data_IF_312892728255
#
_entry.id   IF_312892728255
#
_cell.length_a   1.000
_cell.length_b   1.000
_cell.length_c   1.000
_cell.angle_alpha   90.00
_cell.angle_beta   90.00
_cell.angle_gamma   90.00
#
_symmetry.space_group_name_H-M   'P 1'
#
loop_
_entity.id
_entity.type
_entity.pdbx_description
1 polymer ?
#
# COMPACT_ATOMS: atom_id res chain seq x y z
N UNK A 1 -10.67 -57.68 1.21
CA UNK A 1 -11.25 -56.22 1.12
C UNK A 1 -10.55 -55.21 0.83
N UNK A 2 -10.05 -55.17 -0.59
CA UNK A 2 -9.50 -53.94 -1.06
C UNK A 2 -10.35 -53.04 -0.87
N UNK A 3 -10.59 -51.46 -0.14
CA UNK A 3 -11.13 -50.49 -0.54
C UNK A 3 -10.57 -49.83 -1.58
N UNK A 4 -10.56 -49.87 -2.96
CA UNK A 4 -10.44 -49.04 -3.73
C UNK A 4 -10.39 -47.23 -3.27
N UNK A 5 -9.18 -46.41 -2.96
CA UNK A 5 -9.94 -45.24 -3.26
C UNK A 5 -9.77 -44.19 -4.37
N UNK A 6 -11.38 -44.13 -4.69
CA UNK A 6 -11.70 -43.52 -6.63
C UNK A 6 -10.94 -42.04 -6.05
N UNK A 7 -9.70 -41.61 -6.71
CA UNK A 7 -9.15 -40.41 -7.13
C UNK A 7 -10.37 -39.77 -7.72
N UNK A 8 -10.70 -39.02 -7.18
CA UNK A 8 -11.68 -37.94 -7.41
C UNK A 8 -11.18 -37.00 -8.81
N UNK A 9 -11.94 -37.70 -9.95
CA UNK A 9 -11.49 -36.90 -11.28
C UNK A 9 -11.82 -35.33 -11.31
N UNK A 10 -11.15 -34.54 -11.50
CA UNK A 10 -10.41 -33.29 -11.45
C UNK A 10 -11.28 -33.12 -12.65
N UNK A 11 -12.55 -32.31 -12.46
CA UNK A 11 -13.32 -32.00 -14.22
C UNK A 11 -12.27 -31.12 -14.39
N UNK A 12 -12.56 -31.63 -16.17
CA UNK A 12 -11.49 -31.09 -16.93
C UNK A 12 -12.55 -29.66 -17.00
N UNK A 13 -11.81 -28.64 -16.80
CA UNK A 13 -12.42 -27.54 -16.85
C UNK A 13 -11.23 -26.60 -17.95
N UNK A 14 -12.49 -26.36 -19.07
CA UNK A 14 -11.90 -26.52 -20.37
C UNK A 14 -11.65 -24.90 -21.09
N UNK A 15 -11.23 -23.97 -19.86
CA UNK A 15 -11.16 -22.83 -20.56
C UNK A 15 -11.68 -21.48 -19.16
N UNK A 16 -11.21 -20.49 -19.67
CA UNK A 16 -11.50 -19.59 -18.70
C UNK A 16 -13.09 -19.36 -18.19
N UNK A 17 -13.85 -19.33 -19.44
CA UNK A 17 -15.44 -19.13 -18.89
C UNK A 17 -15.67 -20.34 -18.05
N UNK A 18 -14.87 -21.66 -18.27
CA UNK A 18 -15.77 -22.26 -17.09
C UNK A 18 -14.90 -22.59 -15.82
N UNK A 19 -14.80 -21.33 -15.44
CA UNK A 19 -13.81 -21.41 -14.29
C UNK A 19 -15.05 -20.59 -13.03
N UNK A 20 -15.55 -21.78 -12.39
CA UNK A 20 -16.30 -21.45 -10.90
C UNK A 20 -15.58 -20.53 -9.98
N UNK A 21 -15.55 -19.15 -10.58
CA UNK A 21 -15.39 -17.82 -9.34
C UNK A 21 -15.65 -17.95 -8.18
N UNK A 22 -17.01 -18.43 -7.74
CA UNK A 22 -17.39 -18.25 -6.24
C UNK A 22 -16.83 -19.17 -5.54
N UNK A 23 -16.28 -20.54 -5.97
CA UNK A 23 -15.72 -21.76 -5.62
C UNK A 23 -14.18 -21.13 -5.24
N UNK A 24 -13.76 -20.70 -6.39
CA UNK A 24 -12.17 -20.31 -6.06
C UNK A 24 -12.09 -19.05 -5.46
N UNK A 25 -13.01 -18.34 -4.98
CA UNK A 25 -12.83 -17.22 -4.14
C UNK A 25 -13.08 -17.90 -2.41
N UNK A 26 -13.88 -18.73 -2.58
CA UNK A 26 -14.09 -19.44 -0.89
C UNK A 26 -12.68 -20.15 -0.68
N UNK A 27 -12.68 -20.90 -1.86
CA UNK A 27 -11.48 -22.04 -1.28
C UNK A 27 -9.82 -21.13 -1.13
N UNK A 28 -9.73 -19.80 -1.39
CA UNK A 28 -8.58 -18.63 -1.60
C UNK A 28 -9.13 -18.28 0.18
N UNK A 29 -10.32 -17.49 0.34
CA UNK A 29 -10.82 -16.63 1.70
C UNK A 29 -10.53 -17.99 2.76
N UNK A 30 -10.74 -19.10 2.55
CA UNK A 30 -10.41 -20.63 3.83
C UNK A 30 -8.85 -20.30 4.08
N UNK A 31 -7.81 -19.95 3.24
CA UNK A 31 -6.77 -20.91 2.80
C UNK A 31 -6.49 -19.43 3.98
N UNK A 32 -6.57 -18.17 3.35
CA UNK A 32 -6.18 -16.88 3.58
C UNK A 32 -6.59 -17.14 5.53
N UNK A 33 -7.53 -17.07 5.98
CA UNK A 33 -8.41 -17.11 7.40
C UNK A 33 -7.50 -18.18 8.02
N UNK A 34 -6.93 -19.25 7.43
CA UNK A 34 -5.71 -20.22 8.27
C UNK A 34 -4.55 -19.99 8.26
N UNK A 35 -4.16 -18.80 7.03
CA UNK A 35 -2.87 -18.12 7.38
C UNK A 35 -3.23 -17.20 8.38
N UNK A 36 -4.25 -16.18 8.36
CA UNK A 36 -4.22 -15.15 9.56
C UNK A 36 -3.94 -15.68 11.09
N UNK A 37 -4.79 -17.21 11.41
CA UNK A 37 -4.72 -17.83 12.57
C UNK A 37 -3.81 -18.37 12.75
N UNK A 38 -2.88 -18.57 11.95
CA UNK A 38 -1.33 -19.46 12.46
C UNK A 38 -0.45 -18.33 12.63
N UNK A 39 -0.45 -16.76 11.76
CA UNK A 39 0.03 -15.68 12.18
C UNK A 39 0.17 -15.54 13.69
N UNK A 40 -1.47 -15.28 13.67
CA UNK A 40 -1.74 -15.15 15.04
C UNK A 40 -1.22 -15.58 16.20
N UNK A 41 -1.32 -17.28 16.07
CA UNK A 41 -0.24 -18.41 17.09
C UNK A 41 1.36 -18.18 16.43
N UNK A 42 1.51 -17.49 15.70
CA UNK A 42 2.85 -17.71 15.71
C UNK A 42 3.82 -18.79 15.23
N UNK A 43 2.61 -19.30 14.19
CA UNK A 43 3.10 -20.74 13.97
C UNK A 43 3.26 -20.55 12.64
N UNK A 44 4.71 -19.91 12.51
CA UNK A 44 5.34 -19.78 10.96
C UNK A 44 5.37 -20.94 10.38
N UNK A 45 5.98 -22.06 10.58
CA UNK A 45 5.95 -22.93 9.63
C UNK A 45 5.17 -23.26 9.35
N UNK A 46 3.33 -23.50 9.87
CA UNK A 46 2.50 -23.82 9.17
C UNK A 46 1.87 -22.29 8.07
N UNK A 47 2.45 -21.45 8.27
CA UNK A 47 1.92 -20.37 7.63
C UNK A 47 2.84 -20.23 6.78
N UNK A 48 3.97 -21.20 6.37
CA UNK A 48 4.49 -21.06 4.89
C UNK A 48 4.54 -22.04 4.83
N UNK A 49 3.85 -22.99 4.82
CA UNK A 49 2.63 -24.19 4.49
C UNK A 49 1.67 -23.72 3.66
N UNK A 50 0.55 -23.43 4.34
CA UNK A 50 -0.40 -22.97 3.85
C UNK A 50 -0.23 -21.77 2.63
N UNK A 51 0.80 -20.92 2.76
CA UNK A 51 1.06 -20.13 1.29
C UNK A 51 1.78 -20.93 0.31
N UNK A 52 2.12 -21.73 0.59
CA UNK A 52 2.29 -22.93 -0.55
C UNK A 52 1.69 -23.86 -0.84
N UNK A 53 0.98 -24.36 0.15
CA UNK A 53 -1.25 -24.85 -0.85
C UNK A 53 -1.81 -23.26 -1.37
N UNK A 54 -1.81 -22.52 -0.99
CA UNK A 54 -2.78 -21.21 -1.81
C UNK A 54 -1.81 -20.69 -3.27
N UNK A 55 -0.50 -21.05 -3.11
CA UNK A 55 0.48 -19.97 -4.20
C UNK A 55 0.50 -21.46 -5.16
N UNK A 56 -0.29 -22.42 -4.99
CA UNK A 56 -0.21 -24.26 -6.04
C UNK A 56 -1.55 -23.82 -6.47
N UNK A 57 -2.05 -24.04 -5.75
CA UNK A 57 -3.80 -24.17 -5.99
C UNK A 57 -4.30 -23.18 -7.18
N UNK A 58 -5.17 -23.96 -8.21
CA UNK A 58 -5.69 -23.66 -9.38
C UNK A 58 -6.11 -22.53 -8.61
N UNK A 59 -7.40 -22.42 -7.75
CA UNK A 59 -7.50 -21.38 -7.44
C UNK A 59 -7.15 -19.98 -6.90
N UNK A 60 -6.22 -20.12 -6.41
CA UNK A 60 -5.26 -18.95 -6.03
C UNK A 60 -4.72 -17.88 -8.24
N UNK A 61 -4.01 -19.06 -8.33
CA UNK A 61 -3.61 -18.89 -9.61
C UNK A 61 -4.64 -18.15 -10.20
N UNK A 62 -6.10 -18.48 -10.49
CA UNK A 62 -7.13 -18.12 -11.49
C UNK A 62 -7.26 -16.47 -10.94
N UNK A 63 -7.41 -16.56 -9.55
CA UNK A 63 -7.90 -15.31 -9.11
C UNK A 63 -6.85 -13.83 -9.32
N UNK A 64 -5.44 -14.11 -8.52
CA UNK A 64 -4.64 -13.68 -9.47
C UNK A 64 -4.38 -13.44 -10.66
N UNK A 65 -4.95 -14.32 -11.54
CA UNK A 65 -4.98 -13.77 -13.25
C UNK A 65 -5.99 -12.69 -13.50
N UNK A 66 -7.08 -13.12 -12.98
CA UNK A 66 -8.53 -12.28 -12.91
C UNK A 66 -7.91 -10.82 -12.43
N UNK A 67 -7.53 -10.93 -11.22
CA UNK A 67 -7.26 -9.32 -10.67
C UNK A 67 -6.20 -8.55 -11.47
N UNK A 68 -5.06 -9.21 -12.20
CA UNK A 68 -4.17 -8.60 -12.85
C UNK A 68 -4.94 -7.77 -14.45
N UNK A 69 -6.19 -8.91 -14.91
CA UNK A 69 -6.40 -8.53 -15.73
C UNK A 69 -7.88 -8.02 -16.00
N UNK A 70 -8.25 -7.37 -14.73
CA UNK A 70 -9.39 -6.53 -14.63
C UNK A 70 -9.15 -5.20 -13.99
N UNK A 71 -8.17 -5.09 -13.19
CA UNK A 71 -7.43 -4.02 -12.98
C UNK A 71 -7.40 -2.29 -13.83
N UNK A 72 -7.22 -1.62 -13.47
CA UNK A 72 -7.13 0.08 -14.46
C UNK A 72 -6.05 -0.39 -14.93
N UNK A 73 -4.54 -0.96 -14.83
CA UNK A 73 -3.50 -1.34 -15.34
C UNK A 73 -3.28 -2.50 -16.69
N UNK A 74 -4.60 -2.99 -17.06
CA UNK A 74 -4.76 -4.26 -17.67
C UNK A 74 -4.13 -3.83 -19.38
N UNK A 75 -3.90 -3.06 -19.75
CA UNK A 75 -3.75 -2.63 -20.92
C UNK A 75 -2.41 -2.01 -21.21
N UNK A 76 -1.69 -1.62 -19.94
CA UNK A 76 -0.60 -1.28 -19.89
C UNK A 76 0.51 -2.68 -20.19
N UNK A 77 1.20 -2.80 -20.96
CA UNK A 77 2.14 -4.02 -21.13
C UNK A 77 3.82 -3.44 -20.82
N UNK A 78 4.22 -5.19 -19.97
CA UNK A 78 5.79 -4.78 -19.27
C UNK A 78 6.54 -4.36 -20.35
N UNK A 79 7.91 -4.92 -20.12
CA UNK A 79 8.96 -4.53 -21.50
C UNK A 79 8.89 -5.62 -22.45
N UNK A 80 8.07 -6.87 -21.95
CA UNK A 80 7.88 -7.80 -23.34
C UNK A 80 6.71 -7.63 -24.48
N UNK A 81 6.30 -6.14 -24.33
CA UNK A 81 4.52 -5.52 -25.05
C UNK A 81 3.70 -6.77 -24.96
N UNK A 82 3.39 -7.60 -24.01
CA UNK A 82 2.24 -8.61 -24.00
C UNK A 82 1.22 -8.31 -22.81
N UNK A 83 -0.16 -7.71 -23.31
CA UNK A 83 -1.31 -8.01 -22.42
C UNK A 83 -1.87 -9.32 -22.33
N UNK A 84 -2.92 -9.52 -21.74
CA UNK A 84 -3.63 -10.93 -21.67
C UNK A 84 -5.12 -10.05 -21.42
N UNK A 85 -5.72 -10.63 -23.13
CA UNK A 85 -7.19 -9.88 -23.59
C UNK A 85 -8.07 -11.07 -23.57
N UNK A 86 -7.81 -11.82 -24.56
CA UNK A 86 -8.65 -12.91 -24.83
C UNK A 86 -8.79 -13.69 -23.70
N UNK A 87 -9.34 -14.76 -23.33
CA UNK A 87 -9.85 -16.13 -22.59
C UNK A 87 -9.11 -16.86 -22.88
N UNK A 88 -8.48 -16.97 -24.24
CA UNK A 88 -7.35 -17.95 -23.88
C UNK A 88 -5.77 -17.81 -23.74
N UNK A 89 -5.75 -16.37 -23.75
CA UNK A 89 -4.35 -16.06 -23.11
C UNK A 89 -4.81 -15.83 -21.87
N UNK A 90 -5.81 -15.17 -20.48
CA UNK A 90 -5.74 -15.60 -19.57
C UNK A 90 -6.02 -17.05 -18.82
N UNK A 91 -6.33 -17.87 -19.58
CA UNK A 91 -6.21 -19.42 -19.31
C UNK A 91 -4.94 -19.79 -19.11
N UNK A 92 -4.05 -19.14 -20.47
CA UNK A 92 -2.47 -19.82 -20.70
C UNK A 92 -1.86 -18.80 -19.25
N UNK A 93 -2.39 -17.85 -18.90
CA UNK A 93 -1.98 -17.31 -17.73
C UNK A 93 -1.62 -17.98 -16.15
N UNK A 94 -2.71 -18.67 -16.03
CA UNK A 94 -3.07 -18.95 -14.93
C UNK A 94 -2.15 -20.47 -15.12
N UNK A 95 -1.55 -21.08 -16.66
CA UNK A 95 -1.23 -22.18 -16.59
C UNK A 95 -0.05 -22.43 -16.49
N UNK A 96 0.71 -20.70 -17.16
CA UNK A 96 2.25 -20.25 -16.96
C UNK A 96 2.48 -20.24 -15.20
N UNK A 97 1.76 -20.10 -13.95
CA UNK A 97 1.90 -19.50 -13.09
C UNK A 97 2.73 -20.88 -11.99
N UNK A 98 3.95 -20.96 -12.62
CA UNK A 98 4.55 -22.12 -11.91
C UNK A 98 5.95 -21.24 -11.31
N UNK A 99 6.38 -21.78 -9.92
CA UNK A 99 7.41 -21.08 -9.50
C UNK A 99 8.57 -22.07 -10.18
N UNK A 100 8.76 -23.36 -10.47
CA UNK A 100 9.65 -24.34 -11.15
C UNK A 100 10.42 -23.21 -12.48
N UNK A 101 11.07 -22.99 -12.53
CA UNK A 101 11.70 -22.12 -13.50
C UNK A 101 11.42 -20.94 -13.71
N UNK A 102 10.74 -20.01 -12.85
CA UNK A 102 10.24 -18.97 -12.98
C UNK A 102 11.50 -17.99 -13.01
N UNK A 103 11.64 -17.33 -13.94
CA UNK A 103 12.93 -16.02 -13.66
C UNK A 103 11.96 -14.40 -13.99
N UNK A 104 11.43 -13.62 -12.85
CA UNK A 104 11.09 -12.38 -13.72
C UNK A 104 11.92 -11.81 -14.62
N UNK A 105 10.82 -11.05 -15.33
CA UNK A 105 11.68 -9.87 -16.33
C UNK A 105 11.88 -8.68 -15.59
N UNK A 106 12.76 -7.81 -16.11
CA UNK A 106 13.14 -6.24 -15.70
C UNK A 106 12.32 -5.81 -15.64
N UNK A 107 11.94 -4.68 -14.96
CA UNK A 107 10.49 -3.62 -15.36
C UNK A 107 10.71 -2.69 -16.78
N UNK A 108 10.10 -2.07 -17.00
CA UNK A 108 9.96 -1.50 -17.83
C UNK A 108 9.66 -0.14 -17.23
N UNK A 109 10.92 1.15 -17.05
CA UNK A 109 10.78 2.17 -16.41
C UNK A 109 9.77 3.04 -17.06
N UNK A 110 9.19 3.81 -16.79
CA UNK A 110 8.59 4.98 -17.27
C UNK A 110 8.32 5.97 -16.21
N UNK A 111 8.58 7.16 -16.56
CA UNK A 111 8.64 8.70 -15.43
C UNK A 111 7.08 9.20 -15.65
N UNK A 112 6.01 10.23 -14.51
CA UNK A 112 5.06 10.12 -14.39
C UNK A 112 5.22 11.92 -13.84
N UNK A 113 5.23 12.91 -14.40
CA UNK A 113 5.25 13.73 -13.91
C UNK A 113 4.20 14.32 -12.72
N UNK A 114 5.10 15.26 -11.75
CA UNK A 114 4.35 15.45 -10.49
C UNK A 114 3.65 16.59 -10.73
N UNK A 115 2.79 17.44 -9.67
CA UNK A 115 2.17 18.51 -9.99
C UNK A 115 3.47 19.87 -9.61
N UNK A 116 4.42 18.97 -8.74
CA UNK A 116 5.86 20.20 -8.34
C UNK A 116 7.01 20.27 -9.89
N UNK A 117 6.21 19.87 -10.82
CA UNK A 117 7.82 19.43 -12.06
C UNK A 117 8.46 18.31 -12.08
N UNK A 118 8.59 17.77 -10.78
CA UNK A 118 9.03 16.35 -10.53
C UNK A 118 8.65 15.47 -11.14
N UNK A 119 9.55 14.27 -11.63
CA UNK A 119 8.94 13.16 -11.96
C UNK A 119 8.98 12.14 -11.28
N UNK A 120 8.13 11.08 -11.16
CA UNK A 120 7.87 9.39 -10.62
C UNK A 120 8.52 8.33 -11.12
N UNK A 121 9.56 7.91 -10.83
CA UNK A 121 9.83 6.07 -11.21
C UNK A 121 8.54 5.91 -11.33
N UNK A 122 8.36 4.88 -12.06
CA UNK A 122 7.50 3.64 -12.06
C UNK A 122 7.73 2.72 -12.68
N UNK A 123 8.02 1.62 -12.65
CA UNK A 123 8.33 0.46 -13.10
C UNK A 123 7.21 -0.62 -13.02
N UNK A 124 6.90 -0.86 -14.66
CA UNK A 124 5.97 -1.71 -14.80
C UNK A 124 6.95 -2.98 -15.51
N UNK A 125 6.08 -4.11 -14.36
CA UNK A 125 5.91 -5.75 -14.39
C UNK A 125 5.51 -5.99 -15.58
N UNK A 126 5.97 -7.46 -16.34
CA UNK A 126 5.21 -8.33 -17.58
C UNK A 126 4.11 -8.58 -16.86
N UNK A 127 2.98 -8.94 -17.39
CA UNK A 127 1.77 -9.50 -17.21
C UNK A 127 1.90 -10.65 -16.39
N UNK A 128 2.82 -11.63 -16.68
CA UNK A 128 3.04 -12.99 -15.92
C UNK A 128 4.13 -12.68 -14.59
N UNK A 129 4.70 -11.78 -14.45
CA UNK A 129 5.36 -11.40 -13.00
C UNK A 129 4.33 -10.20 -12.08
N UNK A 130 3.13 -9.78 -12.56
CA UNK A 130 2.18 -9.13 -11.96
C UNK A 130 1.36 -10.12 -11.43
N UNK A 131 1.21 -10.79 -12.10
CA UNK A 131 0.34 -12.05 -11.75
C UNK A 131 0.68 -13.57 -11.26
N UNK A 132 1.85 -13.35 -10.61
CA UNK A 132 2.92 -14.22 -10.04
C UNK A 132 2.84 -13.24 -8.75
N UNK A 133 3.29 -12.07 -8.25
CA UNK A 133 3.44 -10.98 -7.79
C UNK A 133 1.24 -10.99 -6.89
N UNK A 134 0.61 -10.65 -7.57
CA UNK A 134 -1.15 -10.95 -7.09
C UNK A 134 -1.24 -12.30 -6.70
N UNK A 135 -0.32 -13.10 -6.90
CA UNK A 135 -0.53 -14.86 -6.33
C UNK A 135 -0.22 -15.09 -5.07
N UNK A 136 1.19 -14.20 -4.93
CA UNK A 136 2.05 -14.48 -3.72
C UNK A 136 1.65 -12.88 -3.02
N UNK A 137 1.04 -12.39 -3.15
CA UNK A 137 -0.15 -11.47 -2.75
C UNK A 137 -1.00 -11.97 -1.56
N UNK A 138 -1.88 -12.66 -2.67
CA UNK A 138 -2.97 -13.26 -1.88
C UNK A 138 -2.38 -14.39 -0.78
N UNK A 139 -0.98 -14.31 -0.53
CA UNK A 139 -0.74 -15.58 0.64
C UNK A 139 -0.12 -14.91 1.57
N UNK A 140 0.56 -13.53 1.01
CA UNK A 140 1.29 -12.83 2.03
C UNK A 140 0.38 -11.71 2.35
N UNK A 141 -0.92 -11.38 2.04
CA UNK A 141 -1.74 -9.73 3.03
C UNK A 141 -2.44 -10.32 3.97
N UNK A 142 -3.18 -11.83 4.56
CA UNK A 142 -3.45 -12.07 5.61
C UNK A 142 -2.33 -11.76 6.57
N UNK A 143 -1.16 -12.19 6.53
CA UNK A 143 0.42 -11.91 7.15
C UNK A 143 0.19 -10.44 7.62
N UNK A 144 0.60 -9.33 6.61
CA UNK A 144 0.54 -8.58 6.86
C UNK A 144 -0.35 -7.64 7.64
N UNK A 145 -1.68 -7.97 7.27
CA UNK A 145 -3.20 -7.60 7.63
C UNK A 145 -2.63 -8.01 9.42
N UNK A 146 -2.54 -9.14 9.76
CA UNK A 146 -2.34 -10.04 11.39
C UNK A 146 -1.39 -8.95 12.29
N UNK A 147 -0.30 -8.79 11.28
CA UNK A 147 1.09 -8.41 12.31
C UNK A 147 1.30 -6.51 11.95
N UNK A 148 -0.17 -5.89 11.23
CA UNK A 148 0.16 -4.12 11.09
C UNK A 148 0.05 -3.42 12.44
N UNK A 149 0.40 -2.15 12.24
CA UNK A 149 0.59 -1.87 12.75
C UNK A 149 -1.15 -1.23 12.97
N UNK A 150 -1.51 -0.75 14.24
CA UNK A 150 -3.13 -0.45 14.32
C UNK A 150 -3.70 0.57 13.56
N UNK A 151 -2.69 1.83 14.17
CA UNK A 151 -3.41 3.23 13.15
C UNK A 151 -2.35 3.25 11.91
N UNK A 152 -2.47 2.00 11.27
CA UNK A 152 -1.69 2.31 9.71
C UNK A 152 -3.05 1.83 9.00
N UNK A 153 -2.81 2.86 7.52
CA UNK A 153 -4.28 3.09 6.59
C UNK A 153 -3.75 2.82 5.06
N UNK A 154 -2.91 3.13 4.90
CA UNK A 154 -2.39 3.28 3.50
C UNK A 154 -2.58 2.15 2.98
N UNK A 155 -2.73 2.07 1.53
CA UNK A 155 -2.06 0.82 1.19
C UNK A 155 -2.82 -0.83 1.49
N UNK A 156 -4.14 -0.91 2.51
CA UNK A 156 -4.66 -1.67 3.37
C UNK A 156 -5.83 -2.19 3.07
N UNK A 157 -6.39 -3.41 2.97
CA UNK A 157 -7.98 -3.45 2.44
C UNK A 157 -8.55 -3.09 3.74
N UNK A 158 -9.77 -2.91 2.95
CA UNK A 158 -11.19 -2.18 3.80
C UNK A 158 -10.39 -0.84 5.06
N UNK A 159 -9.59 -0.16 4.25
CA UNK A 159 -9.07 1.33 5.48
C UNK A 159 -9.13 2.02 4.08
N UNK A 160 -9.05 3.17 4.99
CA UNK A 160 -9.42 4.70 3.91
C UNK A 160 -8.74 5.94 4.41
N UNK A 161 -8.44 6.93 3.41
CA UNK A 161 -7.87 8.01 4.10
C UNK A 161 -9.08 8.75 5.06
N UNK A 162 -10.27 8.27 5.06
CA UNK A 162 -11.07 8.55 6.20
C UNK A 162 -10.68 8.56 7.21
N UNK A 163 -10.69 6.50 7.66
CA UNK A 163 -10.35 6.25 9.02
C UNK A 163 -9.08 6.73 9.37
N UNK A 164 -7.80 7.66 8.72
CA UNK A 164 -6.90 7.81 9.24
C UNK A 164 -7.18 9.18 9.57
N UNK A 165 -8.09 10.20 9.38
CA UNK A 165 -8.59 11.43 9.43
C UNK A 165 -8.89 11.61 11.02
N UNK A 166 -10.26 10.58 10.46
CA UNK A 166 -11.08 10.47 11.86
C UNK A 166 -10.12 9.44 13.54
N UNK A 167 -9.69 8.90 13.21
CA UNK A 167 -8.06 8.39 13.95
C UNK A 167 -7.66 9.28 14.43
N UNK A 168 -7.10 10.63 13.40
CA UNK A 168 -6.55 12.16 13.98
C UNK A 168 -7.81 12.62 15.03
N UNK A 169 -8.74 12.81 14.95
CA UNK A 169 -9.67 13.88 15.16
C UNK A 169 -9.94 13.11 17.19
N UNK A 170 -10.08 11.61 17.05
CA UNK A 170 -10.92 10.74 18.10
C UNK A 170 -9.45 11.23 18.98
N UNK A 171 -8.22 11.21 18.53
CA UNK A 171 -6.90 11.72 19.24
C UNK A 171 -6.60 12.78 19.80
N UNK A 172 -7.04 13.70 19.15
CA UNK A 172 -6.57 15.37 19.47
C UNK A 172 -7.61 16.04 19.30
N UNK A 173 -8.88 16.03 19.60
CA UNK A 173 -10.10 16.73 19.33
C UNK A 173 -10.22 17.34 21.05
N UNK A 174 -9.59 16.39 21.77
CA UNK A 174 -10.29 17.05 23.41
C UNK A 174 -9.67 17.78 24.18
N UNK A 175 -9.83 18.80 24.85
CA UNK A 175 -9.15 20.17 25.72
C UNK A 175 -7.64 19.27 25.76
N UNK A 176 -7.55 17.94 26.67
CA UNK A 176 -6.50 17.50 27.06
C UNK A 176 -5.39 16.62 25.87
N UNK A 177 -5.83 16.88 24.78
CA UNK A 177 -5.37 16.22 23.88
C UNK A 177 -4.05 16.76 23.93
N UNK A 178 -2.69 16.02 22.94
CA UNK A 178 -1.96 16.89 22.78
C UNK A 178 -1.64 17.67 21.90
N UNK A 179 -0.42 18.80 21.99
CA UNK A 179 -0.81 19.70 21.22
C UNK A 179 0.34 19.76 20.37
N UNK A 180 0.95 19.07 20.21
CA UNK A 180 2.34 19.02 19.70
C UNK A 180 2.47 18.20 18.48
N UNK A 181 2.65 18.28 16.71
CA UNK A 181 2.38 17.19 15.80
C UNK A 181 3.91 17.47 15.08
N UNK A 182 4.58 16.31 14.96
CA UNK A 182 5.50 15.80 14.12
C UNK A 182 4.85 15.13 12.90
N UNK A 183 5.06 15.99 11.83
CA UNK A 183 4.72 15.40 10.25
C UNK A 183 5.97 15.28 9.76
N UNK A 184 5.90 14.04 9.60
CA UNK A 184 6.87 12.52 8.96
C UNK A 184 6.68 12.31 7.72
N UNK A 185 7.61 12.61 6.86
CA UNK A 185 8.08 12.23 5.58
C UNK A 185 9.36 11.17 4.93
N UNK A 186 8.67 9.98 4.58
CA UNK A 186 10.64 9.34 4.29
C UNK A 186 10.79 9.47 2.91
N UNK A 187 12.00 9.66 3.04
CA UNK A 187 12.58 10.08 2.06
C UNK A 187 12.85 8.79 1.01
N UNK A 188 12.35 8.81 -0.54
CA UNK A 188 12.34 7.72 -1.45
C UNK A 188 11.96 6.09 -0.57
N UNK A 189 10.83 6.66 0.58
CA UNK A 189 10.55 5.28 1.01
C UNK A 189 10.65 3.66 -0.33
N UNK A 190 9.87 3.47 -1.19
CA UNK A 190 9.97 2.50 -1.71
C UNK A 190 11.17 2.31 -2.72
N UNK A 191 11.94 3.80 -3.00
CA UNK A 191 13.27 3.41 -3.51
C UNK A 191 14.54 2.86 -2.52
N UNK A 192 14.43 3.18 -1.33
CA UNK A 192 15.66 2.83 -0.58
C UNK A 192 15.35 1.85 0.58
N UNK A 193 14.06 0.66 0.76
CA UNK A 193 14.04 -0.06 1.57
C UNK A 193 14.97 -1.35 1.53
N UNK A 194 15.88 -1.37 2.83
CA UNK A 194 17.07 -2.25 2.61
C UNK A 194 16.75 -4.20 1.96
N UNK A 195 17.20 -4.69 0.95
CA UNK A 195 16.58 -5.86 0.56
C UNK A 195 17.31 -6.82 1.66
N UNK A 196 18.01 -6.76 2.35
CA UNK A 196 18.72 -7.40 3.35
C UNK A 196 17.61 -7.85 4.03
N UNK A 197 17.14 -6.26 4.33
CA UNK A 197 16.06 -6.89 6.06
C UNK A 197 14.76 -7.00 5.19
N UNK A 198 14.51 -6.56 3.96
CA UNK A 198 13.44 -7.67 3.08
C UNK A 198 13.34 -8.81 3.19
N UNK A 199 14.87 -9.44 2.70
CA UNK A 199 15.00 -10.86 2.61
C UNK A 199 15.14 -11.43 4.30
N UNK A 200 14.99 -10.75 5.15
CA UNK A 200 15.35 -11.71 6.83
C UNK A 200 13.82 -11.71 7.24
N UNK A 201 12.98 -10.55 7.06
CA UNK A 201 12.01 -10.08 7.91
C UNK A 201 10.63 -10.46 7.20
N UNK A 202 10.37 -10.69 5.97
CA UNK A 202 8.88 -11.08 5.66
C UNK A 202 8.95 -12.49 5.04
N UNK A 203 7.75 -12.90 5.52
CA UNK A 203 7.71 -14.49 5.87
C UNK A 203 7.28 -15.32 4.65
N UNK A 204 7.82 -14.64 3.51
CA UNK A 204 7.48 -15.51 1.94
C UNK A 204 8.66 -16.32 1.86
N UNK A 205 8.84 -16.78 0.45
CA UNK A 205 9.49 -17.72 -0.51
C UNK A 205 10.82 -16.56 -0.83
N UNK A 206 12.35 -16.84 0.18
CA UNK A 206 12.90 -15.50 0.22
C UNK A 206 14.09 -15.92 -1.25
N UNK A 207 13.89 -17.26 -1.68
CA UNK A 207 14.61 -17.07 -3.51
C UNK A 207 13.75 -16.38 -4.16
N UNK A 208 12.34 -16.67 -4.81
CA UNK A 208 11.37 -15.76 -4.98
C UNK A 208 11.17 -13.87 -4.91
N UNK A 209 11.43 -13.60 -3.39
CA UNK A 209 11.56 -12.58 -3.14
C UNK A 209 12.82 -11.55 -3.55
N UNK A 210 13.95 -12.55 -3.00
CA UNK A 210 15.34 -11.93 -3.83
C UNK A 210 15.54 -11.77 -5.39
N UNK A 211 14.47 -12.54 -6.43
CA UNK A 211 14.34 -12.39 -7.74
C UNK A 211 13.41 -11.24 -8.19
N UNK A 212 12.85 -10.80 -7.41
CA UNK A 212 11.67 -9.62 -7.59
C UNK A 212 13.05 -8.45 -7.58
N UNK A 213 13.30 -8.21 -6.34
CA UNK A 213 13.65 -7.41 -5.55
C UNK A 213 15.14 -7.29 -6.56
N UNK A 214 16.20 -8.20 -7.37
CA UNK A 214 16.61 -8.36 -8.04
C UNK A 214 17.13 -8.18 -10.10
N UNK A 215 15.46 -7.95 -9.98
CA UNK A 215 14.65 -7.90 -11.29
C UNK A 215 16.04 -6.97 -12.16
N UNK A 216 16.09 -5.87 -12.02
CA UNK A 216 15.94 -4.57 -12.45
C UNK A 216 15.42 -4.02 -13.32
N UNK A 217 15.55 -2.94 -13.75
CA UNK A 217 14.50 -2.06 -14.82
C UNK A 217 15.26 -1.77 -16.05
N UNK A 218 14.51 -1.46 -17.11
CA UNK A 218 15.00 -1.26 -18.63
C UNK A 218 14.67 0.07 -18.58
N UNK A 219 15.66 1.17 -19.04
CA UNK A 219 15.37 2.50 -19.04
C UNK A 219 15.90 3.20 -20.46
N UNK A 220 15.12 3.50 -21.55
CA UNK A 220 15.46 3.67 -22.43
C UNK A 220 16.55 3.05 -23.41
N UNK A 221 16.01 2.02 -23.19
CA UNK A 221 16.99 0.39 -23.93
C UNK A 221 18.11 0.19 -23.22
N UNK A 222 18.68 0.78 -22.03
CA UNK A 222 19.42 0.54 -21.26
C UNK A 222 18.61 -0.34 -19.92
N UNK A 223 19.54 -1.49 -19.32
CA UNK A 223 19.43 -2.46 -18.06
C UNK A 223 19.85 -1.65 -17.17
N UNK A 224 19.44 -1.48 -15.68
CA UNK A 224 19.92 -1.11 -14.77
C UNK A 224 19.66 -2.29 -13.81
N UNK A 225 20.80 -2.25 -12.73
CA UNK A 225 20.27 -2.87 -11.70
C UNK A 225 19.68 -2.07 -10.09
N UNK A 226 18.70 -3.05 -9.91
CA UNK A 226 18.11 -2.40 -8.18
C UNK A 226 19.02 -3.43 -7.00
N UNK A 227 19.39 -1.94 -6.34
CA UNK A 227 20.55 -2.54 -5.09
C UNK A 227 20.01 -2.29 -3.76
N UNK A 228 18.52 -1.42 -3.35
CA UNK A 228 17.97 -1.23 -2.72
C UNK A 228 16.24 -0.83 -3.58
N UNK A 229 15.48 -1.15 -2.67
CA UNK A 229 14.21 -0.33 -2.80
C UNK A 229 12.64 -1.77 -3.47
N UNK A 230 11.91 -1.02 -3.24
CA UNK A 230 11.22 -2.24 -4.03
C UNK A 230 10.28 -1.43 -5.00
N UNK A 231 10.03 -1.95 -6.51
CA UNK A 231 10.08 -1.64 -7.83
C UNK A 231 8.22 -0.84 -7.73
N UNK A 232 8.19 0.55 -7.77
CA UNK A 232 7.20 1.38 -7.67
C UNK A 232 6.36 0.92 -9.01
N UNK A 233 5.35 0.18 -8.99
CA UNK A 233 4.44 -0.24 -9.65
C UNK A 233 4.41 -1.55 -9.65
N UNK A 234 4.81 -2.60 -8.44
CA UNK A 234 4.89 -3.60 -8.17
C UNK A 234 3.59 -3.81 -7.58
N UNK A 235 2.94 -4.94 -7.86
CA UNK A 235 1.31 -5.24 -6.94
C UNK A 235 1.63 -5.20 -5.34
N UNK A 236 2.33 -6.76 -5.36
CA UNK A 236 3.27 -6.40 -4.08
C UNK A 236 4.29 -5.66 -3.34
N UNK A 237 4.43 -4.46 -3.73
CA UNK A 237 5.21 -3.76 -3.31
C UNK A 237 4.56 -2.65 -1.86
N UNK A 238 3.70 -2.20 -2.12
CA UNK A 238 2.37 -1.74 -0.96
C UNK A 238 2.94 -2.40 0.15
N UNK A 239 2.74 -3.71 -0.19
CA UNK A 239 2.37 -4.46 0.92
C UNK A 239 3.69 -4.83 2.14
N UNK A 240 5.20 -4.97 1.14
CA UNK A 240 6.31 -5.25 0.98
C UNK A 240 6.39 -3.91 1.80
N UNK A 241 6.40 -2.80 1.81
CA UNK A 241 6.79 -1.32 2.36
C UNK A 241 6.01 -0.88 3.36
N UNK A 242 4.51 -1.35 3.54
CA UNK A 242 3.68 -1.90 5.07
C UNK A 242 4.52 -2.34 5.76
N UNK A 243 4.68 -3.50 5.62
CA UNK A 243 5.35 -4.47 6.76
C UNK A 243 7.40 -4.10 7.20
N UNK A 244 7.60 -3.23 6.01
CA UNK A 244 8.56 -2.91 6.43
C UNK A 244 8.37 -1.54 7.50
N UNK A 245 7.67 -0.92 7.32
CA UNK A 245 7.05 0.21 8.47
C UNK A 245 6.14 -0.18 9.57
N UNK A 246 5.91 -1.29 9.93
CA UNK A 246 5.16 -1.95 10.78
C UNK A 246 6.08 -2.16 11.88
N UNK A 247 5.38 -1.95 12.99
CA UNK A 247 6.21 -2.37 14.34
C UNK A 247 6.70 -1.12 15.20
N UNK A 248 6.76 0.43 14.08
CA UNK A 248 6.87 1.33 14.74
C UNK A 248 6.15 1.79 15.75
N UNK A 249 4.34 1.35 15.46
CA UNK A 249 3.89 2.07 16.21
C UNK A 249 3.87 1.49 17.75
N UNK A 250 3.95 0.38 17.47
CA UNK A 250 4.55 -0.51 19.17
C UNK A 250 5.82 -0.39 19.96
N UNK A 251 6.72 0.41 18.97
CA UNK A 251 8.12 0.40 19.40
C UNK A 251 7.92 2.21 20.18
N UNK A 252 6.97 3.02 19.58
CA UNK A 252 6.77 4.15 20.28
C UNK A 252 5.55 4.10 21.72
N UNK A 253 4.92 2.84 21.29
CA UNK A 253 3.95 2.45 22.58
C UNK A 253 4.87 1.57 23.55
N UNK A 254 5.70 1.40 23.51
CA UNK A 254 6.58 0.69 24.43
C UNK A 254 7.48 1.42 25.12
N UNK A 255 8.14 2.24 24.23
CA UNK A 255 8.60 3.64 25.01
C UNK A 255 8.02 4.95 25.61
N UNK A 256 7.17 5.09 25.41
CA UNK A 256 6.20 6.06 25.97
C UNK A 256 5.25 5.78 26.70
N UNK A 257 4.62 4.76 26.69
CA UNK A 257 2.69 4.75 27.34
C UNK A 257 3.40 3.19 27.77
N UNK A 258 4.50 2.80 28.89
CA UNK A 258 4.50 1.91 29.62
C UNK A 258 3.85 2.04 30.97
N UNK A 259 3.11 2.57 31.38
CA UNK A 259 2.26 3.18 32.50
C UNK A 259 1.12 3.87 31.92
N UNK A 260 0.27 4.07 32.68
CA UNK A 260 -0.72 5.10 32.55
C UNK A 260 -0.94 6.02 32.58
N UNK A 261 0.04 6.88 33.54
CA UNK A 261 1.05 8.27 33.81
C UNK A 261 2.04 8.68 32.97
N UNK A 262 2.45 7.47 32.80
CA UNK A 262 3.63 7.75 31.41
C UNK A 262 2.47 8.45 29.84
N UNK A 263 1.61 7.22 30.00
CA UNK A 263 0.79 7.41 28.52
C UNK A 263 0.08 9.33 28.78
N UNK A 264 -0.09 9.41 30.21
CA UNK A 264 -0.99 10.89 30.18
C UNK A 264 0.23 12.40 30.35
N UNK A 265 1.27 11.82 30.55
CA UNK A 265 2.76 12.20 30.15
C UNK A 265 3.15 13.14 29.24
N UNK A 266 3.21 12.12 28.26
CA UNK A 266 4.16 12.04 27.05
C UNK A 266 3.08 12.39 25.81
N UNK A 267 1.72 11.49 25.79
CA UNK A 267 0.42 11.69 24.76
C UNK A 267 1.20 11.84 23.54
N UNK A 268 2.23 10.57 23.12
CA UNK A 268 2.88 10.08 22.36
C UNK A 268 1.95 9.13 21.37
N UNK A 269 0.99 9.94 20.51
CA UNK A 269 0.06 9.11 19.53
C UNK A 269 0.42 8.67 18.07
N UNK A 270 0.19 7.76 17.01
CA UNK A 270 1.32 7.53 15.88
C UNK A 270 -0.23 7.17 14.95
N UNK A 271 0.12 7.87 13.79
CA UNK A 271 -0.92 7.73 12.63
C UNK A 271 -0.28 7.49 11.67
N UNK A 272 -0.32 6.37 10.75
CA UNK A 272 0.37 6.48 9.51
C UNK A 272 -0.74 6.30 8.44
N UNK A 273 -0.15 6.48 6.95
CA UNK A 273 -1.23 6.71 5.82
C UNK A 273 -0.06 6.08 4.47
N UNK A 274 0.96 4.69 4.71
CA UNK A 274 1.42 4.27 3.39
C UNK A 274 3.01 5.05 4.24
N UNK A 275 4.26 6.36 3.51
CA UNK A 275 4.72 6.47 3.97
C UNK A 275 4.68 7.98 4.74
N UNK A 276 3.36 8.48 4.57
CA UNK A 276 3.13 9.82 5.41
C UNK A 276 2.70 9.33 6.72
N UNK A 277 3.41 10.00 7.86
CA UNK A 277 2.66 9.90 8.75
C UNK A 277 2.77 10.97 9.80
N UNK A 278 2.24 11.20 10.96
CA UNK A 278 2.31 12.12 12.21
C UNK A 278 2.15 11.23 12.87
N UNK A 279 2.84 12.05 14.22
CA UNK A 279 2.62 11.40 15.73
C UNK A 279 2.91 13.06 16.53
N UNK A 280 1.57 12.67 17.83
CA UNK A 280 1.49 13.61 18.76
C UNK A 280 2.40 13.60 19.67
N UNK A 281 2.45 14.65 20.13
CA UNK A 281 3.24 14.81 21.97
C UNK A 281 3.31 15.97 22.86
N UNK A 282 3.21 15.42 23.97
CA UNK A 282 3.00 16.77 25.04
C UNK A 282 3.75 17.99 25.04
N UNK A 283 4.95 17.65 24.30
CA UNK A 283 5.82 18.61 23.91
C UNK A 283 6.44 18.99 22.93
N UNK A 284 7.14 20.23 22.14
CA UNK A 284 8.17 20.38 21.40
C UNK A 284 9.12 19.48 21.45
N UNK A 285 10.10 19.79 22.40
CA UNK A 285 11.31 18.86 22.85
C UNK A 285 11.06 17.38 23.25
N UNK A 286 9.92 17.13 23.52
CA UNK A 286 9.93 15.40 23.44
C UNK A 286 9.95 14.88 22.10
N UNK A 287 9.02 15.96 21.22
CA UNK A 287 9.18 14.85 19.79
C UNK A 287 10.69 15.27 19.25
N UNK A 288 11.39 16.22 19.43
CA UNK A 288 12.43 16.64 18.86
C UNK A 288 13.32 15.67 19.01
N UNK A 289 13.68 16.31 21.00
CA UNK A 289 15.02 15.01 21.22
C UNK A 289 14.46 13.45 21.55
N UNK A 290 13.29 13.23 21.68
CA UNK A 290 13.44 11.33 21.98
C UNK A 290 12.27 10.82 20.69
N UNK A 291 11.36 11.24 20.26
CA UNK A 291 10.39 10.68 19.56
C UNK A 291 10.69 10.27 18.15
N UNK A 292 11.31 12.04 17.87
CA UNK A 292 11.97 11.77 15.93
C UNK A 292 13.33 11.21 16.11
N UNK A 293 14.33 10.76 17.01
CA UNK A 293 15.80 10.31 17.10
C UNK A 293 15.00 8.63 16.88
N UNK A 294 14.17 8.35 17.56
CA UNK A 294 13.78 6.97 17.79
C UNK A 294 13.02 6.75 16.94
N UNK A 295 12.48 7.31 15.93
CA UNK A 295 11.67 6.97 14.35
C UNK A 295 13.19 6.85 13.73
N UNK A 296 13.95 8.02 13.51
CA UNK A 296 15.29 7.63 12.56
C UNK A 296 15.72 6.48 12.96
N UNK A 297 16.16 6.06 14.15
CA UNK A 297 16.91 5.41 14.32
C UNK A 297 15.95 3.89 13.69
N UNK A 298 14.70 3.65 13.56
CA UNK A 298 14.08 2.58 13.20
C UNK A 298 13.99 2.30 12.01
N UNK A 299 14.04 3.30 11.26
CA UNK A 299 13.97 3.88 9.68
C UNK A 299 15.80 3.10 9.44
N UNK A 300 16.67 3.58 10.05
CA UNK A 300 17.68 3.36 9.37
C UNK A 300 18.34 1.86 9.42
N UNK A 301 17.68 1.06 10.64
CA UNK A 301 17.31 -0.44 10.27
C UNK A 301 16.90 -0.75 8.92
N UNK A 302 16.07 0.01 8.54
CA UNK A 302 15.23 -0.83 7.06
C UNK A 302 15.91 0.25 6.12
N UNK A 303 17.15 0.56 6.16
CA UNK A 303 17.39 1.65 5.10
C UNK A 303 17.09 2.65 4.60
N UNK A 304 16.06 3.11 6.00
CA UNK A 304 15.40 4.11 5.57
C UNK A 304 15.70 5.56 6.32
N UNK A 305 15.25 6.89 5.43
CA UNK A 305 15.79 7.99 6.10
C UNK A 305 14.24 9.00 5.78
N UNK A 306 14.46 9.82 7.01
CA UNK A 306 13.34 10.81 7.55
C UNK A 306 13.80 12.18 6.46
N UNK A 307 12.57 12.65 5.33
CA UNK A 307 12.85 13.94 5.35
C UNK A 307 13.04 14.67 5.36
N UNK A 308 14.45 15.83 5.76
CA UNK A 308 14.43 16.54 6.98
C UNK A 308 13.38 18.09 6.36
N UNK A 309 13.75 18.16 4.96
CA UNK A 309 12.94 19.35 4.10
C UNK A 309 11.28 19.15 5.00
N UNK A 310 10.71 17.94 4.52
CA UNK A 310 9.14 17.56 5.27
C UNK A 310 9.20 17.28 6.52
N UNK A 311 9.70 16.82 7.44
CA UNK A 311 9.44 16.63 8.42
C UNK A 311 9.57 17.67 9.41
N UNK A 312 8.59 18.23 10.07
CA UNK A 312 8.25 19.40 10.47
C UNK A 312 7.70 19.17 12.16
N UNK A 313 7.62 19.54 13.17
CA UNK A 313 7.25 19.66 14.31
C UNK A 313 6.37 21.19 14.58
N UNK A 314 4.88 21.11 14.78
CA UNK A 314 3.84 22.05 14.32
C UNK A 314 2.93 21.83 15.69
N UNK A 315 2.52 23.66 16.10
CA UNK A 315 1.69 23.48 17.07
C UNK A 315 0.01 23.41 16.31
N UNK A 316 -0.86 22.71 17.03
CA UNK A 316 -2.18 22.53 16.60
C UNK A 316 -3.17 23.82 16.50
N UNK A 317 -2.68 24.58 16.87
CA UNK A 317 -3.69 25.87 16.48
C UNK A 317 -3.19 26.22 15.69
N UNK A 318 -1.41 26.40 15.09
CA UNK A 318 -1.27 26.55 13.57
C UNK A 318 -1.78 26.07 12.69
N UNK A 319 -1.81 24.46 13.28
CA UNK A 319 -2.47 23.79 11.48
C UNK A 319 -1.55 22.59 10.76
N UNK A 320 -1.66 21.77 10.23
CA UNK A 320 -0.93 21.32 9.55
C UNK A 320 -1.77 20.45 8.85
N UNK A 321 -1.40 19.71 7.44
CA UNK A 321 -1.54 19.23 6.16
C UNK A 321 -1.29 17.81 6.05
N UNK A 322 -2.42 16.99 6.36
CA UNK A 322 -2.28 15.81 6.32
C UNK A 322 -3.23 15.23 5.07
N UNK A 323 -3.11 14.14 4.82
CA UNK A 323 -3.76 13.65 3.34
C UNK A 323 -4.96 14.43 2.53
N UNK A 324 -4.68 15.95 2.49
CA UNK A 324 -5.27 17.15 1.56
C UNK A 324 -6.46 17.72 2.59
N UNK A 325 -5.82 17.25 3.85
CA UNK A 325 -7.21 17.96 4.92
C UNK A 325 -6.30 18.88 5.56
N UNK A 326 -6.61 19.74 6.04
CA UNK A 326 -5.81 20.94 6.86
C UNK A 326 -6.41 20.47 8.90
N UNK A 327 -5.56 20.39 9.72
CA UNK A 327 -6.57 19.63 10.81
C UNK A 327 -5.98 20.42 11.54
N UNK A 328 -6.57 21.17 12.53
CA UNK A 328 -6.19 22.81 13.32
C UNK A 328 -7.17 22.84 14.65
N UNK A 329 -6.50 23.25 15.71
CA UNK A 329 -7.95 24.10 16.62
C UNK A 329 -8.07 25.52 16.64
N UNK A 330 -9.09 25.85 16.77
CA UNK A 330 -9.45 27.02 16.73
C UNK A 330 -10.06 27.97 18.20
N UNK A 331 -9.41 27.95 19.01
CA UNK A 331 -10.28 28.56 20.13
C UNK A 331 -10.23 26.94 21.00
N UNK A 332 -9.94 25.81 20.94
CA UNK A 332 -9.46 24.51 21.74
C UNK A 332 -10.93 23.76 20.85
N UNK A 333 -11.26 24.06 20.27
CA UNK A 333 -12.64 23.08 19.25
C UNK A 333 -11.73 22.87 17.78
N UNK A 334 -11.69 21.61 17.50
CA UNK A 334 -10.89 20.93 16.63
C UNK A 334 -11.92 21.36 15.07
N UNK A 335 -11.30 21.39 14.20
CA UNK A 335 -11.55 21.57 12.87
C UNK A 335 -11.20 20.98 12.13
N UNK A 336 -11.19 19.86 10.90
CA UNK A 336 -10.43 19.52 9.67
C UNK A 336 -11.84 20.35 8.25
N UNK A 337 -10.79 20.55 7.59
CA UNK A 337 -11.10 20.77 6.48
C UNK A 337 -10.47 20.88 5.60
N UNK A 338 -10.56 20.56 3.87
CA UNK A 338 -9.87 20.86 2.70
C UNK A 338 -8.86 21.93 3.15
N UNK A 339 -7.32 21.20 2.57
CA UNK A 339 -6.43 22.04 2.84
C UNK A 339 -6.32 23.02 1.55
N UNK A 340 -5.88 24.42 1.84
CA UNK A 340 -5.52 25.36 0.95
C UNK A 340 -5.18 24.94 -0.39
N UNK A 341 -4.32 23.87 -0.41
CA UNK A 341 -3.47 23.76 -1.32
C UNK A 341 -4.34 22.95 -2.23
N UNK A 342 -4.99 22.03 -1.59
CA UNK A 342 -5.72 20.41 -2.15
C UNK A 342 -7.26 21.36 -3.06
N UNK A 343 -7.83 22.49 -2.53
CA UNK A 343 -9.20 23.44 -2.63
C UNK A 343 -8.38 24.33 -4.29
N UNK A 344 -7.38 25.11 -3.82
CA UNK A 344 -6.56 25.56 -5.36
C UNK A 344 -5.95 24.32 -6.28
N UNK A 345 -6.21 23.89 -5.79
CA UNK A 345 -5.80 22.48 -7.16
C UNK A 345 -7.22 21.77 -7.78
N UNK A 346 -7.96 21.81 -7.15
CA UNK A 346 -9.38 22.10 -7.37
C UNK A 346 -10.22 23.11 -8.45
N UNK A 347 -9.89 24.15 -8.04
CA UNK A 347 -10.31 24.90 -8.49
C UNK A 347 -9.55 25.12 -10.04
N UNK A 348 -8.29 25.04 -9.76
CA UNK A 348 -7.46 25.05 -11.03
C UNK A 348 -8.06 24.11 -12.23
N UNK A 349 -8.31 22.98 -11.93
CA UNK A 349 -8.46 21.77 -13.02
C UNK A 349 -10.26 22.07 -12.95
N UNK A 350 -10.47 22.84 -12.35
CA UNK A 350 -12.42 23.46 -13.01
C UNK A 350 -11.99 24.11 -14.05
N UNK A 351 -11.02 25.33 -13.40
CA UNK A 351 -11.17 26.53 -14.41
C UNK A 351 -10.49 25.97 -16.02
N UNK A 352 -9.62 25.01 -15.88
CA UNK A 352 -8.91 24.10 -17.11
C UNK A 352 -9.68 24.05 -17.66
N UNK A 353 -10.50 22.77 -17.05
CA UNK A 353 -11.56 22.13 -17.78
C UNK A 353 -12.54 23.29 -18.61
N UNK A 354 -13.19 24.08 -17.74
CA UNK A 354 -13.78 25.12 -18.61
C UNK A 354 -13.27 26.10 -19.47
N UNK A 355 -11.52 26.40 -19.86
CA UNK A 355 -11.01 27.32 -20.56
C UNK A 355 -10.57 26.83 -21.55
N UNK A 356 -10.36 24.69 -21.41
CA UNK A 356 -9.90 24.37 -22.52
C UNK A 356 -11.23 24.06 -23.58
N UNK A 357 -12.52 24.30 -23.28
CA UNK A 357 -13.39 24.15 -23.96
C UNK A 357 -14.38 25.10 -24.25
N UNK A 358 -14.54 26.03 -24.51
CA UNK A 358 -14.86 27.28 -24.65
C UNK A 358 -16.27 26.92 -25.64
N UNK A 359 -16.35 26.21 -26.59
CA UNK A 359 -17.32 25.71 -27.94
C UNK A 359 -18.13 25.18 -27.69
N UNK A 360 -17.96 24.27 -26.44
CA UNK A 360 -18.24 22.58 -25.96
C UNK A 360 -20.03 22.56 -25.52
N UNK A 361 -20.68 22.38 -26.11
CA UNK A 361 -22.43 22.30 -26.10
C UNK A 361 -21.83 21.86 -24.07
N UNK A 362 -23.07 22.56 -23.40
CA UNK A 362 -22.85 22.63 -21.72
C UNK A 362 -23.22 21.15 -21.24
N UNK A 363 -24.24 20.40 -21.53
CA UNK A 363 -24.20 18.47 -21.34
C UNK A 363 -23.00 18.28 -21.41
N UNK A 364 -22.18 18.35 -22.61
CA UNK A 364 -20.71 17.85 -22.96
C UNK A 364 -19.91 18.20 -21.94
N UNK A 365 -19.73 19.61 -21.40
CA UNK A 365 -19.22 20.36 -20.42
C UNK A 365 -19.22 19.72 -19.10
N UNK A 366 -20.15 19.91 -18.68
CA UNK A 366 -21.00 19.56 -17.72
C UNK A 366 -21.10 17.79 -17.78
N UNK A 367 -20.78 16.82 -18.54
CA UNK A 367 -20.80 15.45 -18.51
C UNK A 367 -19.03 15.43 -18.20
N UNK A 368 -17.95 16.36 -18.49
CA UNK A 368 -16.58 16.28 -17.91
C UNK A 368 -16.46 17.22 -16.45
N UNK A 369 -16.86 18.40 -15.90
CA UNK A 369 -17.22 18.62 -14.76
C UNK A 369 -17.74 17.75 -13.69
N UNK A 370 -18.81 16.71 -14.04
CA UNK A 370 -19.03 16.38 -12.95
C UNK A 370 -18.17 15.27 -12.30
N UNK A 371 -17.57 14.17 -13.00
CA UNK A 371 -16.25 13.65 -12.23
C UNK A 371 -15.63 14.26 -11.42
N UNK A 372 -15.08 15.44 -11.81
CA UNK A 372 -14.10 16.10 -10.73
C UNK A 372 -14.74 17.18 -9.48
N UNK A 373 -15.87 17.24 -10.01
CA UNK A 373 -16.46 17.76 -8.95
C UNK A 373 -17.26 16.29 -7.61
N UNK A 374 -17.65 15.71 -8.02
CA UNK A 374 -18.11 15.07 -7.50
C UNK A 374 -17.32 13.74 -6.90
N UNK A 375 -15.97 13.59 -7.72
CA UNK A 375 -14.83 12.70 -7.07
C UNK A 375 -14.35 14.02 -5.88
N UNK A 376 -13.79 15.15 -5.63
CA UNK A 376 -13.67 15.80 -4.41
C UNK A 376 -14.75 16.05 -3.84
N UNK A 377 -16.13 16.17 -3.79
CA UNK A 377 -16.86 15.81 -2.83
C UNK A 377 -17.03 15.14 -1.96
N UNK A 378 -16.88 14.20 -2.81
CA UNK A 378 -16.86 12.78 -1.78
C UNK A 378 -15.69 12.42 -1.02
N UNK A 379 -14.62 12.71 -1.64
CA UNK A 379 -13.29 12.80 -0.99
C UNK A 379 -13.31 13.43 0.54
N UNK A 380 -13.94 14.55 0.43
CA UNK A 380 -14.37 15.75 1.37
C UNK A 380 -15.35 15.56 2.40
N UNK A 381 -16.21 14.57 1.65
CA UNK A 381 -17.62 14.90 2.67
C UNK A 381 -17.69 14.21 4.12
N UNK A 382 -16.65 13.94 4.67
CA UNK A 382 -16.40 13.93 6.30
C UNK A 382 -15.70 14.79 6.90
N UNK A 383 -15.59 16.12 6.43
CA UNK A 383 -14.98 17.20 6.73
C UNK A 383 -15.78 18.72 6.63
N UNK A 384 -15.65 19.35 7.50
CA UNK A 384 -16.26 20.75 7.56
C UNK A 384 -15.53 21.78 6.43
#
# INVERSE_FOLDING_TARGET
>A
MNTHISVSTIPHLTGWHAINWKACHARVRKLQLRIAKATRQQQWRQVRELQRILTRSFSGKAVAVRRVTENTGKRTPGIDGKIWHTPKEKWGGVCSLNLRGYRPQPLRRIHIPKSNGKTRPLGIPTMRDRAMQALWLLALEPVSETTADHNSYGFRPMRSTHDAIESIFLRMSQKVSPKWILEGDIKGCFDNISHDWLLSHIPMDRRLLKKWLKAGYMERGVFNHTNSGTPQGGIISPVLANMALDGLEKELMQTFRKSGYHSAKHQVNYVRYADDFICSGSSRELLENEVRPLIAAFMRERGLELSEEKTAITHIDKGFDFLGQNVRKYNGKMLIKPSKKNLKNFLCKVREIIKRNPTLPAWKLIGQLNPVIRGWATYHRHVV
#
